data_IF_891467043473
#
_entry.id   IF_891467043473
#
_cell.length_a   1.000
_cell.length_b   1.000
_cell.length_c   1.000
_cell.angle_alpha   90.00
_cell.angle_beta   90.00
_cell.angle_gamma   90.00
#
_symmetry.space_group_name_H-M   'P 1'
#
loop_
_entity.id
_entity.type
_entity.pdbx_description
1 polymer ?
#
# COMPACT_ATOMS: atom_id res chain seq x y z
N UNK A 1 18.74 -57.56 -15.49
CA UNK A 1 17.22 -57.22 -14.51
C UNK A 1 16.97 -55.53 -14.07
N UNK A 2 16.74 -54.49 -15.19
CA UNK A 2 16.54 -53.64 -14.37
C UNK A 2 15.83 -52.62 -13.76
N UNK A 3 16.42 -53.02 -12.42
CA UNK A 3 15.58 -52.18 -11.40
C UNK A 3 14.92 -50.71 -12.29
N UNK A 4 13.11 -50.67 -12.22
CA UNK A 4 13.02 -49.42 -12.71
C UNK A 4 13.04 -48.28 -11.51
N UNK A 5 13.68 -47.59 -11.48
CA UNK A 5 13.48 -46.80 -10.49
C UNK A 5 12.17 -46.02 -10.63
N UNK A 6 11.97 -45.89 -9.16
CA UNK A 6 10.65 -45.00 -9.16
C UNK A 6 10.77 -43.89 -8.80
N UNK A 7 10.99 -43.17 -10.08
CA UNK A 7 11.66 -41.74 -10.24
C UNK A 7 9.99 -40.89 -8.98
N UNK A 8 9.20 -41.13 -9.61
CA UNK A 8 7.86 -40.61 -9.24
C UNK A 8 7.77 -40.91 -7.53
N UNK A 9 7.60 -42.05 -7.16
CA UNK A 9 7.37 -42.77 -5.70
C UNK A 9 9.07 -41.92 -4.86
N UNK A 10 10.24 -41.55 -5.17
CA UNK A 10 11.19 -40.67 -4.78
C UNK A 10 11.22 -39.45 -4.33
N UNK A 11 10.25 -38.90 -5.52
CA UNK A 11 10.27 -37.29 -5.71
C UNK A 11 9.15 -37.03 -5.09
N UNK A 12 7.95 -37.51 -4.92
CA UNK A 12 6.75 -37.56 -4.03
C UNK A 12 7.60 -37.60 -2.37
N UNK A 13 8.19 -38.60 -1.96
CA UNK A 13 9.07 -38.61 -0.68
C UNK A 13 9.61 -37.37 -0.67
N UNK A 14 10.66 -36.69 -1.31
CA UNK A 14 11.70 -35.78 -1.11
C UNK A 14 10.75 -34.35 -1.12
N UNK A 15 9.16 -34.29 -1.38
CA UNK A 15 8.45 -33.18 -1.21
C UNK A 15 8.54 -33.10 0.33
N UNK A 16 7.84 -34.07 0.84
CA UNK A 16 7.77 -34.34 2.23
C UNK A 16 9.30 -33.89 3.31
N UNK A 17 9.96 -34.13 2.60
CA UNK A 17 11.63 -33.84 3.56
C UNK A 17 12.05 -32.75 3.20
N UNK A 18 11.71 -32.19 2.25
CA UNK A 18 12.16 -30.47 2.09
C UNK A 18 11.28 -29.54 2.61
N UNK A 19 9.73 -30.21 2.66
CA UNK A 19 8.62 -29.35 3.18
C UNK A 19 9.01 -27.65 4.00
N UNK A 20 9.56 -28.20 4.85
CA UNK A 20 9.89 -27.16 5.89
C UNK A 20 10.88 -25.76 5.29
N UNK A 21 12.02 -26.00 4.06
CA UNK A 21 12.45 -25.06 3.17
C UNK A 21 12.01 -24.58 2.47
N UNK A 22 10.95 -25.04 1.51
CA UNK A 22 10.17 -24.40 0.68
C UNK A 22 8.96 -23.86 1.83
N UNK A 23 8.30 -24.19 2.83
CA UNK A 23 7.39 -23.37 3.37
C UNK A 23 8.39 -22.08 3.72
N UNK A 24 9.44 -22.08 3.92
CA UNK A 24 10.43 -20.76 4.15
C UNK A 24 10.29 -19.59 3.51
N UNK A 25 10.70 -19.82 1.91
CA UNK A 25 10.82 -19.04 0.93
C UNK A 25 9.53 -18.13 1.09
N UNK A 26 8.43 -18.19 1.05
CA UNK A 26 7.25 -16.87 1.35
C UNK A 26 8.22 -15.87 2.53
N UNK A 27 8.41 -16.32 3.71
CA UNK A 27 9.29 -15.58 4.72
C UNK A 27 10.28 -14.72 4.60
N UNK A 28 11.09 -15.95 3.62
CA UNK A 28 12.82 -14.61 2.83
C UNK A 28 12.38 -13.73 2.05
N UNK A 29 11.44 -14.60 1.29
CA UNK A 29 11.08 -12.99 0.03
C UNK A 29 10.37 -11.94 1.04
N UNK A 30 9.69 -12.16 1.63
CA UNK A 30 9.11 -10.83 2.41
C UNK A 30 10.03 -10.23 3.83
N UNK A 31 11.01 -10.85 4.15
CA UNK A 31 11.85 -10.61 5.20
C UNK A 31 12.29 -8.95 5.62
N UNK A 32 12.64 -8.87 4.41
CA UNK A 32 13.45 -6.92 3.92
C UNK A 32 11.81 -6.05 4.00
N UNK A 33 10.94 -6.81 3.70
CA UNK A 33 9.84 -5.63 3.62
C UNK A 33 9.29 -5.56 5.23
N UNK A 34 8.91 -6.96 5.84
CA UNK A 34 8.03 -7.14 7.05
C UNK A 34 8.80 -6.93 8.54
N UNK A 35 10.33 -6.92 8.19
CA UNK A 35 11.24 -6.17 9.58
C UNK A 35 10.75 -5.28 9.87
N UNK A 36 10.59 -3.99 8.83
CA UNK A 36 9.90 -2.70 8.89
C UNK A 36 8.61 -2.80 9.29
N UNK A 37 7.45 -4.12 9.36
CA UNK A 37 5.97 -4.09 9.74
C UNK A 37 5.69 -4.82 10.74
N UNK A 38 4.23 -5.17 11.28
CA UNK A 38 3.98 -5.71 12.42
C UNK A 38 3.40 -7.25 11.83
N UNK A 39 3.98 -8.51 12.09
CA UNK A 39 3.68 -9.41 11.44
C UNK A 39 2.56 -10.04 12.64
N UNK A 40 1.40 -10.62 11.40
CA UNK A 40 0.33 -11.19 12.37
C UNK A 40 0.52 -12.80 12.10
N UNK A 41 0.74 -13.76 12.73
CA UNK A 41 0.42 -14.78 12.08
C UNK A 41 -1.04 -15.55 13.04
N UNK A 42 -1.40 -16.59 12.36
CA UNK A 42 -2.24 -17.43 12.64
C UNK A 42 -3.72 -17.00 12.36
N UNK A 43 -4.05 -16.23 10.91
CA UNK A 43 -5.17 -15.67 10.58
C UNK A 43 -5.50 -16.50 9.48
N UNK A 44 -7.00 -17.10 9.67
CA UNK A 44 -7.60 -17.45 8.42
C UNK A 44 -8.53 -16.89 8.59
N UNK A 45 -8.75 -16.17 7.70
CA UNK A 45 -9.73 -15.27 6.89
C UNK A 45 -9.86 -13.93 7.72
N UNK A 46 -10.58 -13.67 8.93
CA UNK A 46 -10.60 -11.92 9.03
C UNK A 46 -10.69 -11.81 10.32
N UNK A 47 -9.26 -11.00 11.25
CA UNK A 47 -9.47 -10.45 12.12
C UNK A 47 -9.72 -9.21 12.71
N UNK A 48 -10.49 -8.93 13.39
CA UNK A 48 -10.56 -7.30 13.83
C UNK A 48 -9.41 -6.76 14.92
N UNK A 49 -9.45 -5.83 14.26
CA UNK A 49 -7.31 -5.47 14.78
C UNK A 49 -8.52 -4.04 14.90
N UNK A 50 -7.50 -2.64 15.75
CA UNK A 50 -8.46 -1.23 15.70
C UNK A 50 -7.11 -0.58 17.64
N UNK A 51 -6.94 1.12 17.31
CA UNK A 51 -6.81 1.45 18.34
C UNK A 51 -7.70 1.91 18.99
N UNK A 52 -7.88 1.43 20.51
CA UNK A 52 -8.35 2.01 21.44
C UNK A 52 -8.27 3.12 21.99
N UNK A 53 -8.89 4.08 21.38
CA UNK A 53 -9.42 5.62 22.15
C UNK A 53 -9.43 6.12 23.24
N UNK A 54 -9.09 6.81 24.17
CA UNK A 54 -9.60 7.53 25.37
C UNK A 54 -9.76 9.09 24.76
N UNK A 55 -10.61 9.37 25.39
CA UNK A 55 -10.55 11.49 25.61
C UNK A 55 -9.89 11.49 27.17
N UNK A 56 -9.85 11.24 27.85
CA UNK A 56 -9.46 11.18 29.11
C UNK A 56 -8.35 12.20 28.98
N UNK A 57 -8.73 13.53 30.17
CA UNK A 57 -7.72 14.19 30.63
C UNK A 57 -7.24 14.15 31.83
N UNK A 58 -6.14 14.71 32.35
CA UNK A 58 -5.85 14.95 33.98
C UNK A 58 -6.35 16.33 34.06
N UNK A 59 -7.28 16.42 34.93
CA UNK A 59 -7.63 17.76 35.76
C UNK A 59 -7.73 18.02 36.59
N UNK A 60 -7.38 19.26 37.27
CA UNK A 60 -7.31 19.76 38.77
C UNK A 60 -7.91 18.92 39.56
N UNK A 61 -8.01 18.71 40.75
CA UNK A 61 -8.44 17.52 41.98
C UNK A 61 -9.53 18.11 42.26
N UNK A 62 -10.94 17.81 42.44
CA UNK A 62 -12.33 17.88 42.69
C UNK A 62 -12.94 16.98 43.17
N UNK A 63 -13.67 17.24 44.16
CA UNK A 63 -14.21 15.96 44.94
C UNK A 63 -15.65 15.80 44.46
N UNK A 64 -16.24 16.33 43.79
CA UNK A 64 -17.15 15.52 42.19
C UNK A 64 -16.65 14.43 41.81
N UNK A 65 -17.41 13.57 41.99
CA UNK A 65 -17.34 12.20 41.01
C UNK A 65 -18.09 12.15 39.69
N UNK A 66 -17.57 13.31 38.63
CA UNK A 66 -18.02 13.62 37.41
C UNK A 66 -17.02 12.36 36.38
N UNK A 67 -17.63 11.04 36.43
CA UNK A 67 -17.34 10.34 35.17
C UNK A 67 -17.52 10.14 33.82
N UNK A 68 -17.06 10.58 32.79
CA UNK A 68 -17.19 10.52 31.67
C UNK A 68 -16.63 9.62 31.34
N UNK A 69 -17.36 8.70 30.32
CA UNK A 69 -16.83 7.50 29.31
C UNK A 69 -16.73 8.17 28.26
N UNK A 70 -15.07 7.91 27.79
CA UNK A 70 -14.85 8.73 26.34
C UNK A 70 -14.07 7.54 25.50
N UNK A 71 -14.00 6.34 26.59
CA UNK A 71 -13.01 5.42 25.65
C UNK A 71 -13.96 4.72 24.69
N UNK A 72 -13.43 4.59 23.21
CA UNK A 72 -13.75 3.96 21.56
C UNK A 72 -12.94 3.20 21.29
N UNK A 73 -13.32 2.40 20.59
CA UNK A 73 -12.33 1.39 19.47
C UNK A 73 -12.57 1.62 18.46
N UNK A 74 -11.66 2.04 17.87
CA UNK A 74 -12.71 1.86 16.21
C UNK A 74 -11.58 0.99 15.45
N UNK A 75 -12.17 -0.25 14.81
CA UNK A 75 -12.23 -1.70 14.67
C UNK A 75 -12.00 -1.52 12.71
N UNK A 76 -11.04 -2.03 12.83
CA UNK A 76 -10.64 -2.38 11.69
C UNK A 76 -10.30 -3.81 11.23
N UNK A 77 -11.05 -4.25 9.72
CA UNK A 77 -10.66 -5.73 10.16
C UNK A 77 -9.73 -5.89 9.11
N UNK A 78 -8.35 -6.57 9.32
CA UNK A 78 -7.43 -7.67 8.80
C UNK A 78 -7.96 -9.06 8.14
N UNK A 79 -8.14 -9.01 7.20
CA UNK A 79 -9.11 -9.99 6.26
C UNK A 79 -7.64 -10.63 5.27
N UNK A 80 -7.29 -11.70 5.36
CA UNK A 80 -6.43 -13.03 4.55
C UNK A 80 -7.00 -13.30 3.71
N UNK A 81 -6.51 -13.79 2.81
CA UNK A 81 -7.05 -14.32 1.66
C UNK A 81 -6.30 -15.64 1.37
N UNK A 82 -6.64 -17.02 1.13
CA UNK A 82 -5.75 -18.30 0.42
C UNK A 82 -5.51 -17.67 -0.90
N UNK A 83 -4.46 -17.57 -1.00
CA UNK A 83 -3.93 -18.06 -2.43
C UNK A 83 -3.24 -20.11 -2.87
N UNK A 84 -3.49 -20.06 -4.09
CA UNK A 84 -2.89 -21.06 -4.59
C UNK A 84 -1.54 -21.30 -5.27
N UNK A 85 -0.46 -22.18 -5.77
CA UNK A 85 0.29 -21.80 -6.40
C UNK A 85 0.13 -23.91 -6.83
N UNK A 86 -0.20 -24.13 -7.83
CA UNK A 86 -0.31 -25.29 -9.11
C UNK A 86 0.37 -24.91 -10.18
N UNK A 87 1.50 -26.16 -9.81
CA UNK A 87 2.72 -26.21 -11.50
C UNK A 87 2.74 -27.76 -11.43
N UNK A 88 2.89 -27.85 -12.77
CA UNK A 88 2.95 -29.14 -13.38
C UNK A 88 4.22 -29.53 -14.24
N UNK A 89 5.54 -30.07 -13.65
CA UNK A 89 6.58 -30.29 -14.23
C UNK A 89 6.72 -31.86 -14.86
N UNK A 90 7.72 -32.18 -15.91
CA UNK A 90 7.91 -33.31 -16.30
C UNK A 90 9.33 -33.33 -16.19
N UNK A 91 9.69 -34.24 -15.12
CA UNK A 91 11.04 -34.77 -14.69
C UNK A 91 11.77 -35.31 -15.96
N UNK A 92 11.29 -35.62 -16.51
CA UNK A 92 12.35 -36.21 -17.73
C UNK A 92 12.78 -34.92 -18.40
N UNK A 93 12.38 -34.01 -18.78
CA UNK A 93 12.75 -32.51 -19.28
C UNK A 93 13.93 -32.27 -19.18
N UNK A 94 14.08 -32.68 -17.57
CA UNK A 94 15.35 -31.70 -16.40
C UNK A 94 16.57 -32.66 -16.57
N UNK A 95 16.73 -34.48 -17.10
CA UNK A 95 17.69 -35.01 -17.57
C UNK A 95 18.69 -35.14 -18.82
N UNK A 96 19.43 -33.82 -18.86
CA UNK A 96 19.82 -33.42 -19.98
C UNK A 96 20.90 -31.99 -19.61
N UNK A 97 19.76 -31.37 -18.50
CA UNK A 97 20.31 -29.88 -17.98
C UNK A 97 21.30 -30.15 -17.02
N UNK A 98 22.04 -28.75 -16.83
CA UNK A 98 22.73 -28.31 -15.68
C UNK A 98 22.29 -29.19 -13.96
N UNK A 99 21.07 -29.21 -14.17
CA UNK A 99 20.81 -29.75 -13.07
C UNK A 99 20.67 -31.60 -12.55
N UNK A 100 21.47 -31.87 -14.07
CA UNK A 100 21.34 -33.19 -14.18
C UNK A 100 22.86 -33.89 -14.28
N UNK A 101 23.74 -32.72 -14.00
CA UNK A 101 25.16 -33.12 -13.77
C UNK A 101 25.67 -34.57 -13.68
N UNK A 102 26.16 -35.15 -14.50
CA UNK A 102 26.58 -36.51 -13.99
C UNK A 102 27.59 -37.05 -13.41
N UNK A 103 28.73 -35.98 -12.70
CA UNK A 103 29.75 -36.08 -11.90
C UNK A 103 29.89 -36.67 -10.61
N UNK A 104 29.13 -37.16 -10.13
CA UNK A 104 28.72 -38.14 -9.01
C UNK A 104 28.23 -39.46 -8.95
N UNK A 105 28.34 -40.30 -8.68
CA UNK A 105 27.90 -41.79 -8.67
C UNK A 105 26.79 -41.32 -7.54
N UNK A 106 25.82 -40.78 -6.57
CA UNK A 106 25.63 -40.82 -5.81
C UNK A 106 24.74 -39.14 -5.48
N UNK A 107 24.80 -38.46 -6.99
CA UNK A 107 23.66 -37.16 -6.27
C UNK A 107 22.16 -38.00 -6.40
N UNK A 108 21.78 -38.22 -5.23
CA UNK A 108 19.92 -38.74 -5.37
C UNK A 108 19.09 -37.65 -6.21
N UNK A 109 18.19 -37.93 -6.57
CA UNK A 109 17.09 -37.14 -7.47
C UNK A 109 16.25 -36.06 -6.45
N UNK A 110 16.61 -36.54 -5.12
CA UNK A 110 16.38 -35.63 -3.71
C UNK A 110 17.04 -34.11 -3.69
N UNK A 111 17.66 -34.15 -4.75
CA UNK A 111 18.39 -32.50 -4.78
C UNK A 111 17.86 -31.92 -5.90
N UNK A 112 17.57 -32.40 -7.02
CA UNK A 112 16.88 -32.10 -8.01
C UNK A 112 15.51 -31.22 -7.30
N UNK A 113 14.58 -32.35 -7.04
CA UNK A 113 13.77 -32.03 -6.58
C UNK A 113 12.97 -31.09 -5.35
N UNK A 114 14.25 -30.95 -4.51
CA UNK A 114 14.71 -29.81 -3.24
C UNK A 114 14.60 -28.34 -4.43
N UNK A 115 15.61 -28.26 -5.22
CA UNK A 115 16.42 -27.28 -5.94
C UNK A 115 15.02 -26.74 -6.41
N UNK A 116 14.30 -27.64 -7.53
CA UNK A 116 12.73 -27.13 -8.05
C UNK A 116 11.91 -26.52 -7.20
N UNK A 117 11.45 -27.42 -6.01
CA UNK A 117 10.73 -27.35 -5.12
C UNK A 117 11.03 -25.57 -4.41
N UNK A 118 12.05 -25.47 -4.65
CA UNK A 118 12.32 -24.48 -3.66
C UNK A 118 12.57 -22.84 -4.70
N UNK A 119 12.97 -23.24 -5.91
CA UNK A 119 13.01 -22.09 -7.23
C UNK A 119 11.40 -22.04 -7.50
N UNK A 120 10.35 -22.81 -7.36
CA UNK A 120 9.18 -22.55 -7.84
C UNK A 120 8.23 -21.83 -6.69
N UNK A 121 8.94 -22.22 -5.42
CA UNK A 121 8.59 -21.66 -4.15
C UNK A 121 8.75 -20.34 -4.77
N UNK A 122 9.95 -19.26 -4.56
CA UNK A 122 10.70 -18.65 -4.62
C UNK A 122 9.85 -17.34 -5.85
N UNK A 123 9.77 -18.14 -6.92
CA UNK A 123 9.29 -17.74 -7.92
C UNK A 123 7.80 -16.90 -7.84
N UNK A 124 7.24 -17.87 -7.39
CA UNK A 124 5.66 -17.92 -6.78
C UNK A 124 5.57 -16.33 -5.44
N UNK A 125 6.38 -16.02 -4.90
CA UNK A 125 6.05 -15.19 -4.12
C UNK A 125 7.19 -13.72 -4.19
N UNK A 126 8.27 -13.89 -5.40
CA UNK A 126 8.73 -12.89 -5.98
C UNK A 126 7.91 -11.72 -6.13
N UNK A 127 6.61 -12.04 -6.46
CA UNK A 127 5.84 -10.81 -6.42
C UNK A 127 5.30 -10.24 -5.33
N UNK A 128 5.59 -11.03 -4.21
CA UNK A 128 4.43 -10.55 -3.14
C UNK A 128 4.90 -9.43 -2.33
N UNK A 129 6.28 -9.20 -2.17
CA UNK A 129 6.55 -7.35 -1.58
C UNK A 129 5.89 -6.55 -2.45
N UNK A 130 5.52 -7.21 -4.03
CA UNK A 130 4.81 -5.76 -4.15
C UNK A 130 3.44 -5.70 -4.35
N UNK A 131 2.90 -7.15 -4.14
CA UNK A 131 1.47 -7.20 -4.20
C UNK A 131 0.92 -6.50 -2.49
N UNK A 132 1.79 -6.55 -1.99
CA UNK A 132 2.04 -5.88 -0.47
C UNK A 132 1.61 -4.38 -0.08
N UNK A 133 1.69 -3.92 -1.29
CA UNK A 133 2.09 -2.41 -1.88
C UNK A 133 0.53 -1.77 -2.67
N UNK A 134 0.64 -2.58 -3.55
CA UNK A 134 0.08 -2.02 -4.63
C UNK A 134 -0.76 -3.24 -5.57
N UNK A 135 -1.49 -4.42 -4.52
CA UNK A 135 -2.14 -5.34 -4.97
C UNK A 135 -3.41 -4.88 -4.97
N UNK A 136 -4.16 -5.61 -5.69
CA UNK A 136 -6.12 -5.09 -5.79
C UNK A 136 -6.41 -6.55 -6.29
N UNK A 137 -7.11 -6.60 -4.91
CA UNK A 137 -8.16 -8.25 -4.95
C UNK A 137 -8.77 -7.97 -5.99
N UNK A 138 -8.48 -9.55 -6.74
CA UNK A 138 -9.55 -10.05 -7.57
C UNK A 138 -9.95 -11.67 -7.73
N UNK A 139 -10.88 -12.11 -7.20
CA UNK A 139 -11.08 -13.15 -6.92
C UNK A 139 -11.07 -14.21 -7.91
N UNK A 140 -11.28 -13.87 -9.75
CA UNK A 140 -11.22 -14.28 -10.65
C UNK A 140 -9.91 -14.19 -11.57
N UNK A 141 -9.23 -13.69 -10.89
CA UNK A 141 -7.26 -13.17 -11.16
C UNK A 141 -6.32 -14.42 -10.88
N UNK A 142 -5.56 -14.05 -11.79
CA UNK A 142 -4.72 -15.64 -12.09
C UNK A 142 -3.18 -15.06 -11.38
N UNK A 143 -3.06 -14.13 -11.41
CA UNK A 143 -1.50 -12.80 -10.76
C UNK A 143 -1.64 -13.12 -9.19
N UNK A 144 -0.35 -13.11 -8.53
CA UNK A 144 -0.05 -13.03 -6.78
C UNK A 144 -0.44 -10.97 -6.57
N UNK A 145 -0.51 -10.27 -7.62
CA UNK A 145 -1.50 -9.07 -7.62
C UNK A 145 -2.59 -9.08 -7.26
N UNK A 146 -3.08 -10.18 -7.63
CA UNK A 146 -4.83 -10.08 -7.39
C UNK A 146 -5.06 -11.05 -6.29
N UNK A 147 -4.48 -11.47 -5.63
CA UNK A 147 -4.77 -12.24 -4.31
C UNK A 147 -5.11 -11.30 -2.61
N UNK A 148 -4.62 -9.80 -2.39
CA UNK A 148 -4.86 -8.98 -1.69
C UNK A 148 -4.89 -7.65 -2.04
N UNK A 149 -5.88 -7.21 -1.33
CA UNK A 149 -5.58 -5.45 -1.25
C UNK A 149 -4.58 -5.01 -0.70
N UNK A 150 -3.53 -4.07 -1.05
CA UNK A 150 -2.31 -3.58 -1.00
C UNK A 150 -2.57 -2.11 -0.09
N UNK A 151 -1.52 -1.81 0.62
CA UNK A 151 -1.48 -0.99 1.12
C UNK A 151 -1.82 0.49 0.60
N UNK A 152 -1.58 0.65 -1.03
CA UNK A 152 -1.99 1.79 -1.24
C UNK A 152 -3.52 1.50 -2.31
N UNK A 153 -3.75 0.79 -2.43
CA UNK A 153 -5.45 0.37 -2.49
C UNK A 153 -6.14 0.22 -1.37
N UNK A 154 -5.90 0.16 -0.72
CA UNK A 154 -6.32 0.15 0.79
C UNK A 154 -6.52 1.70 1.21
N UNK A 155 -5.18 2.56 0.87
CA UNK A 155 -5.00 4.10 1.02
C UNK A 155 -6.06 4.87 -0.07
N UNK A 156 -5.93 4.12 -1.12
CA UNK A 156 -7.40 5.18 -2.01
C UNK A 156 -8.50 4.65 -1.97
N UNK A 157 -8.65 3.82 -1.61
CA UNK A 157 -10.35 3.19 -0.74
C UNK A 157 -10.66 4.11 0.27
N UNK A 158 -10.02 4.22 1.22
CA UNK A 158 -10.25 4.96 2.33
C UNK A 158 -10.26 6.29 1.65
N UNK A 159 -9.45 7.09 1.18
CA UNK A 159 -9.35 8.55 0.23
C UNK A 159 -10.86 8.47 -0.15
N UNK A 160 -11.17 7.47 -0.88
CA UNK A 160 -12.68 7.99 -1.78
C UNK A 160 -13.61 7.37 -0.71
N UNK A 161 -13.81 6.80 0.47
CA UNK A 161 -14.50 7.14 1.46
C UNK A 161 -14.43 8.33 2.41
N UNK A 162 -13.57 9.48 2.29
CA UNK A 162 -12.96 10.27 3.18
C UNK A 162 -12.86 10.18 4.43
N UNK A 163 -12.01 8.98 4.91
CA UNK A 163 -11.48 8.70 5.69
C UNK A 163 -9.45 8.91 5.97
N UNK A 164 -9.33 9.16 5.11
CA UNK A 164 -8.07 9.84 4.55
C UNK A 164 -8.32 11.14 3.61
N UNK A 165 -7.81 12.07 4.37
CA UNK A 165 -7.83 13.55 3.45
C UNK A 165 -7.34 14.74 4.35
N UNK A 166 -6.86 15.56 3.38
CA UNK A 166 -6.23 16.73 3.69
C UNK A 166 -6.98 17.60 5.21
N UNK A 167 -8.16 17.47 4.99
CA UNK A 167 -9.38 18.49 6.14
C UNK A 167 -9.11 17.30 7.41
N UNK A 168 -8.52 16.36 7.61
CA UNK A 168 -8.55 15.68 8.59
C UNK A 168 -6.94 15.70 8.86
N UNK A 169 -6.01 16.39 8.28
CA UNK A 169 -4.64 16.42 8.35
C UNK A 169 -3.42 14.68 8.72
N UNK A 170 -4.19 13.67 7.79
CA UNK A 170 -3.36 12.62 7.51
C UNK A 170 -3.35 12.47 5.99
N UNK A 171 -3.65 13.55 5.41
CA UNK A 171 -2.67 13.08 4.24
C UNK A 171 -2.33 14.69 2.96
N UNK A 172 -1.19 14.53 2.13
CA UNK A 172 -0.94 15.31 1.78
C UNK A 172 -0.83 14.85 0.07
N UNK A 173 -1.18 16.00 -0.53
CA UNK A 173 -0.76 16.12 -2.10
C UNK A 173 1.17 16.29 -1.91
N UNK A 174 1.83 15.56 -2.99
CA UNK A 174 3.08 16.25 -3.56
C UNK A 174 3.60 16.08 -4.75
N UNK A 175 3.62 16.53 -5.80
CA UNK A 175 4.02 16.82 -7.02
C UNK A 175 5.84 17.11 -7.53
N UNK A 176 5.73 16.43 -8.66
CA UNK A 176 7.64 16.85 -9.07
C UNK A 176 8.76 16.84 -8.02
N UNK A 177 8.32 15.62 -8.18
CA UNK A 177 9.82 15.20 -7.03
C UNK A 177 10.70 14.68 -8.27
N UNK A 178 12.21 15.19 -8.03
CA UNK A 178 13.33 14.96 -8.45
C UNK A 178 14.52 15.17 -7.69
N UNK A 179 15.81 15.04 -8.25
CA UNK A 179 17.11 15.27 -7.67
C UNK A 179 17.32 16.72 -6.82
N UNK A 180 16.59 17.50 -7.36
CA UNK A 180 16.69 19.09 -6.80
C UNK A 180 15.63 19.35 -5.12
N UNK A 181 14.53 18.80 -5.29
CA UNK A 181 13.62 19.23 -4.23
C UNK A 181 12.96 17.95 -3.07
N UNK A 182 13.68 16.95 -3.78
CA UNK A 182 13.08 15.59 -2.74
C UNK A 182 13.30 15.97 -1.29
N UNK A 183 14.51 16.32 -0.61
CA UNK A 183 14.44 16.77 0.58
C UNK A 183 13.50 17.09 0.96
N UNK A 184 13.13 18.58 0.05
CA UNK A 184 12.40 19.40 0.94
C UNK A 184 11.10 18.82 1.02
N UNK A 185 10.33 18.37 -0.01
CA UNK A 185 9.34 17.16 -0.46
C UNK A 185 9.38 16.91 1.31
N UNK A 186 10.02 15.93 0.81
CA UNK A 186 9.93 14.50 2.08
C UNK A 186 9.61 15.29 3.37
N UNK A 187 10.13 16.58 3.62
CA UNK A 187 10.53 17.32 4.68
C UNK A 187 8.93 18.00 5.15
N UNK A 188 8.52 18.41 3.92
CA UNK A 188 6.68 18.88 3.94
C UNK A 188 5.78 17.39 4.79
N UNK A 189 6.14 16.51 3.97
CA UNK A 189 5.63 15.40 4.78
C UNK A 189 5.39 15.18 5.92
N UNK A 190 6.59 15.32 6.88
CA UNK A 190 7.02 15.38 8.33
C UNK A 190 6.50 16.59 8.94
N UNK A 191 6.69 17.77 7.95
CA UNK A 191 5.65 19.36 8.71
C UNK A 191 4.42 18.98 8.79
N UNK A 192 3.50 18.70 7.68
CA UNK A 192 2.30 18.55 7.70
C UNK A 192 1.69 17.94 8.45
N UNK A 193 2.82 16.15 9.15
CA UNK A 193 1.95 15.45 10.17
C UNK A 193 1.78 15.84 11.41
N UNK A 194 1.30 15.16 12.10
CA UNK A 194 0.64 16.02 13.20
C UNK A 194 1.53 15.55 14.52
N UNK A 195 1.59 16.74 15.56
CA UNK A 195 2.53 16.91 16.53
C UNK A 195 2.99 15.54 17.54
N UNK A 196 2.19 14.66 17.61
CA UNK A 196 2.57 13.41 18.07
C UNK A 196 3.03 12.44 17.43
N UNK A 197 3.17 12.52 16.12
CA UNK A 197 3.20 11.60 15.41
C UNK A 197 5.24 12.15 15.00
N UNK A 198 4.90 13.48 15.04
CA UNK A 198 6.68 13.62 14.69
C UNK A 198 7.75 13.47 16.30
N UNK A 199 6.76 13.53 16.91
CA UNK A 199 7.63 13.15 18.41
C UNK A 199 7.78 12.06 18.44
N UNK A 200 6.95 10.65 17.81
CA UNK A 200 7.33 9.42 17.39
C UNK A 200 8.30 9.12 17.00
N UNK A 201 9.06 7.86 17.09
CA UNK A 201 9.87 7.30 16.50
C UNK A 201 8.92 6.60 15.41
N UNK A 202 9.39 7.15 14.09
CA UNK A 202 8.33 6.81 12.97
C UNK A 202 9.25 6.13 11.74
N UNK A 203 8.85 5.51 10.97
CA UNK A 203 9.35 5.23 9.57
C UNK A 203 8.80 5.95 8.50
N UNK A 204 9.36 6.22 7.55
CA UNK A 204 8.81 6.61 6.49
C UNK A 204 8.78 5.98 4.85
N UNK A 205 8.27 5.15 4.61
CA UNK A 205 8.04 3.94 3.68
C UNK A 205 7.86 4.87 2.13
N UNK A 206 9.10 4.70 1.80
CA UNK A 206 9.38 5.00 0.30
C UNK A 206 9.78 4.16 -0.71
N UNK A 207 9.45 4.23 -2.26
CA UNK A 207 10.18 4.12 -3.28
C UNK A 207 11.75 3.76 -3.07
N UNK A 208 12.42 3.12 -3.80
CA UNK A 208 13.96 3.07 -3.81
C UNK A 208 13.93 3.98 -4.74
N UNK A 209 13.77 4.60 -5.78
CA UNK A 209 13.76 5.38 -6.77
C UNK A 209 14.20 6.75 -5.78
N UNK A 210 12.96 7.18 -4.90
CA UNK A 210 12.74 7.70 -4.12
C UNK A 210 14.20 8.43 -2.97
N UNK A 211 14.22 7.12 -2.26
CA UNK A 211 15.53 7.04 -2.08
C UNK A 211 17.09 7.60 -2.73
N UNK A 212 17.08 6.89 -4.06
CA UNK A 212 18.02 7.28 -4.54
C UNK A 212 18.19 8.61 -4.93
N UNK A 213 17.03 9.57 -4.86
CA UNK A 213 17.14 10.69 -5.28
C UNK A 213 17.39 11.44 -4.10
N UNK A 214 16.87 11.00 -2.64
CA UNK A 214 17.35 11.70 -1.51
C UNK A 214 18.76 11.74 -1.27
N UNK A 215 18.90 10.73 -2.10
CA UNK A 215 20.91 10.49 -1.06
C UNK A 215 21.46 11.50 -2.77
N UNK A 216 21.14 11.57 -3.68
CA UNK A 216 21.90 12.45 -4.68
C UNK A 216 21.38 14.30 -4.26
N UNK A 217 20.44 14.09 -3.94
CA UNK A 217 19.85 15.73 -3.10
C UNK A 217 20.65 15.76 -2.24
N UNK A 218 20.98 14.98 -1.05
CA UNK A 218 22.16 15.10 0.15
C UNK A 218 23.16 15.46 -0.32
N UNK A 219 23.72 14.46 -1.04
CA UNK A 219 25.70 14.99 -1.28
C UNK A 219 25.40 16.36 -2.18
N UNK A 220 24.68 16.30 -3.16
CA UNK A 220 24.42 17.68 -3.41
C UNK A 220 24.50 18.81 -2.36
N UNK A 221 23.55 19.05 -1.38
CA UNK A 221 23.32 20.19 -0.53
C UNK A 221 24.53 19.92 0.68
N UNK A 222 24.85 19.06 0.91
CA UNK A 222 25.85 19.15 2.22
C UNK A 222 27.16 18.59 1.89
N UNK A 223 27.64 18.24 0.69
CA UNK A 223 28.95 17.74 0.27
C UNK A 223 29.61 16.26 0.62
N UNK A 224 30.27 15.71 -0.12
CA UNK A 224 31.25 14.51 -0.10
C UNK A 224 31.75 14.51 1.26
N UNK A 225 30.66 14.14 2.29
CA UNK A 225 31.25 13.98 3.18
C UNK A 225 32.13 12.89 3.54
N UNK A 226 33.46 12.78 3.99
CA UNK A 226 34.64 12.03 4.50
C UNK A 226 34.08 10.36 4.24
N UNK A 227 34.20 9.50 3.70
CA UNK A 227 34.15 8.07 3.77
C UNK A 227 33.94 7.27 5.82
N UNK A 228 32.69 7.56 5.84
CA UNK A 228 32.39 6.94 7.19
C UNK A 228 31.48 6.16 7.02
N UNK A 229 31.27 4.62 6.85
CA UNK A 229 30.69 3.65 7.16
C UNK A 229 29.30 3.94 7.86
N UNK A 230 29.01 5.22 9.12
CA UNK A 230 28.08 5.81 9.69
C UNK A 230 27.11 6.87 8.51
N UNK A 231 27.69 6.88 7.51
CA UNK A 231 26.64 8.15 6.65
C UNK A 231 25.62 7.48 5.87
N UNK A 232 25.12 6.13 5.76
CA UNK A 232 24.04 5.87 5.41
C UNK A 232 23.14 6.73 5.91
N UNK A 233 22.13 7.22 4.76
CA UNK A 233 20.90 8.15 5.11
C UNK A 233 20.16 7.43 5.46
N UNK A 234 19.95 6.98 6.53
CA UNK A 234 18.35 6.07 6.92
C UNK A 234 17.73 6.98 7.89
N UNK A 235 18.02 8.33 8.50
CA UNK A 235 17.02 9.26 8.65
C UNK A 235 16.89 10.34 7.72
N UNK A 236 15.75 10.98 8.16
CA UNK A 236 15.09 12.26 7.41
C UNK A 236 16.23 13.35 7.87
N UNK A 237 16.77 14.37 7.53
CA UNK A 237 17.42 15.48 7.78
C UNK A 237 16.50 16.28 8.59
N UNK A 238 17.32 16.72 9.73
CA UNK A 238 16.13 17.72 10.36
C UNK A 238 15.21 17.13 11.19
N UNK A 239 14.86 16.10 11.67
CA UNK A 239 14.10 15.20 12.37
C UNK A 239 14.90 14.44 13.36
N UNK A 240 16.24 15.39 14.02
CA UNK A 240 16.48 14.54 15.46
C UNK A 240 16.50 12.77 15.02
N UNK A 241 16.91 12.21 13.97
CA UNK A 241 16.87 10.53 14.09
C UNK A 241 15.48 9.84 14.45
N UNK A 242 14.34 10.36 14.45
CA UNK A 242 13.26 10.07 14.66
C UNK A 242 12.35 9.41 13.91
N UNK A 243 12.14 10.59 12.63
CA UNK A 243 12.31 9.66 10.93
C UNK A 243 12.83 9.30 10.60
N UNK A 244 12.88 7.27 10.18
CA UNK A 244 13.07 6.66 9.54
C UNK A 244 13.16 6.78 7.87
N UNK A 245 14.00 7.08 7.41
CA UNK A 245 13.73 6.47 5.75
C UNK A 245 13.60 4.83 5.32
N UNK A 246 12.59 4.11 5.27
CA UNK A 246 12.71 3.05 4.78
C UNK A 246 12.35 2.56 3.30
N UNK A 247 13.49 2.52 2.44
CA UNK A 247 13.67 2.19 0.90
C UNK A 247 13.17 1.18 0.71
N UNK A 248 11.80 0.55 0.29
CA UNK A 248 12.16 -0.67 0.18
C UNK A 248 11.12 -1.08 -1.82
N UNK A 249 11.78 -1.89 -1.84
CA UNK A 249 11.49 -2.79 -3.46
C UNK A 249 10.47 -3.05 -3.88
N UNK A 250 9.36 -3.19 -2.91
CA UNK A 250 8.18 -3.54 -3.05
C UNK A 250 7.34 -2.12 -3.63
N UNK A 251 8.19 -1.14 -3.35
CA UNK A 251 7.30 -0.19 -3.34
C UNK A 251 7.47 0.52 -5.15
N UNK A 252 8.02 0.04 -5.67
CA UNK A 252 8.48 0.02 -7.29
C UNK A 252 7.48 1.07 -8.21
N UNK A 253 6.21 -0.07 -7.61
CA UNK A 253 4.97 0.97 -8.67
C UNK A 253 4.05 1.79 -7.54
N UNK A 254 4.72 1.71 -5.89
CA UNK A 254 3.61 2.66 -5.22
C UNK A 254 3.40 4.24 -5.46
N UNK A 255 2.08 4.69 -5.68
CA UNK A 255 2.13 6.27 -5.73
C UNK A 255 2.10 6.88 -4.53
N UNK A 256 2.35 6.29 -3.59
CA UNK A 256 2.33 6.73 -2.04
C UNK A 256 3.47 6.74 -1.24
N UNK A 257 3.13 7.49 -0.54
CA UNK A 257 4.34 7.75 0.94
C UNK A 257 4.01 7.65 1.87
N UNK A 258 3.92 6.56 2.68
CA UNK A 258 3.80 6.32 4.29
C UNK A 258 4.46 6.59 5.33
N UNK A 259 3.89 7.88 6.28
CA UNK A 259 5.03 8.36 7.40
C UNK A 259 4.11 7.45 8.64
N UNK A 260 4.43 6.88 9.34
CA UNK A 260 3.79 6.35 10.36
C UNK A 260 4.26 5.19 11.07
N UNK A 261 4.07 4.53 12.47
CA UNK A 261 5.02 3.58 13.28
C UNK A 261 4.89 1.92 12.61
N UNK A 262 6.10 1.58 13.25
CA UNK A 262 5.72 -0.09 12.95
C UNK A 262 4.97 -0.71 12.89
N UNK A 263 4.65 -0.81 14.55
CA UNK A 263 3.12 -1.41 14.79
C UNK A 263 1.88 -1.21 14.07
N UNK A 264 1.41 -0.20 13.11
CA UNK A 264 0.64 0.36 12.47
C UNK A 264 0.42 -0.21 11.28
N UNK A 265 0.93 -0.51 10.61
CA UNK A 265 1.11 -1.66 9.41
C UNK A 265 1.53 -3.13 9.81
N UNK A 266 0.47 -3.43 9.64
CA UNK A 266 -0.11 -5.07 9.65
C UNK A 266 -0.07 -6.21 8.90
N UNK A 267 0.80 -7.14 8.75
CA UNK A 267 0.84 -7.71 7.50
C UNK A 267 0.14 -9.34 8.05
N UNK A 268 -0.82 -10.02 7.83
CA UNK A 268 -1.45 -11.22 8.33
C UNK A 268 -1.35 -12.14 7.67
N UNK A 269 -0.59 -13.34 8.35
CA UNK A 269 -0.56 -14.42 7.34
C UNK A 269 -0.55 -15.43 8.00
N UNK A 270 -0.76 -17.01 7.75
CA UNK A 270 -0.98 -18.42 8.31
C UNK A 270 -0.07 -19.10 8.17
N UNK A 271 1.22 -18.84 9.37
CA UNK A 271 2.38 -19.65 8.91
C UNK A 271 2.80 -20.97 10.03
N UNK A 272 2.13 -20.36 11.39
CA UNK A 272 2.35 -22.00 12.02
C UNK A 272 1.22 -22.93 12.09
N UNK A 273 0.07 -22.95 11.76
CA UNK A 273 -0.34 -24.31 11.52
C UNK A 273 -0.39 -25.14 10.33
N UNK A 274 0.38 -24.93 9.65
CA UNK A 274 0.03 -25.69 8.41
C UNK A 274 1.42 -26.70 7.68
N UNK A 275 1.48 -27.38 8.41
CA UNK A 275 2.15 -28.69 8.13
C UNK A 275 2.36 -29.26 7.00
N UNK A 276 1.16 -28.91 6.40
CA UNK A 276 0.42 -29.49 5.26
C UNK A 276 0.16 -28.87 3.80
N UNK A 277 0.50 -27.87 3.51
CA UNK A 277 0.40 -26.67 2.58
C UNK A 277 1.52 -26.85 1.35
N UNK A 278 2.50 -27.23 1.67
CA UNK A 278 3.57 -27.62 0.45
C UNK A 278 3.52 -29.58 -0.11
N UNK A 279 2.63 -30.16 -1.23
CA UNK A 279 2.53 -30.96 -1.40
C UNK A 279 3.00 -31.02 -3.27
N UNK A 280 3.55 -32.54 -3.05
CA UNK A 280 4.32 -32.81 -4.44
C UNK A 280 3.51 -34.34 -4.76
N UNK A 281 2.61 -34.02 -5.49
CA UNK A 281 1.67 -35.14 -5.85
C UNK A 281 2.28 -35.92 -7.64
N UNK A 282 1.48 -36.86 -7.51
CA UNK A 282 1.12 -37.34 -8.99
C UNK A 282 0.30 -36.59 -9.68
N UNK A 283 0.11 -36.51 -10.75
CA UNK A 283 -0.63 -35.49 -11.12
C UNK A 283 -1.26 -36.37 -12.21
N UNK A 284 -2.79 -36.21 -12.91
CA UNK A 284 -3.27 -37.60 -13.45
C UNK A 284 -2.68 -38.08 -14.51
N UNK A 285 -1.92 -37.28 -15.40
CA UNK A 285 -0.73 -37.82 -16.13
C UNK A 285 0.49 -38.28 -16.09
N UNK A 286 0.79 -39.90 -15.69
CA UNK A 286 1.47 -40.31 -15.22
C UNK A 286 2.99 -39.97 -15.36
N UNK A 287 3.27 -39.12 -16.63
CA UNK A 287 4.46 -38.46 -17.17
C UNK A 287 4.67 -36.90 -15.91
N UNK A 288 4.14 -36.60 -15.68
CA UNK A 288 3.99 -35.48 -14.96
C UNK A 288 3.85 -35.27 -13.25
N UNK A 289 4.93 -34.26 -12.79
CA UNK A 289 4.79 -34.19 -11.02
C UNK A 289 4.06 -33.17 -10.82
N UNK A 290 3.07 -32.90 -10.17
CA UNK A 290 2.74 -31.86 -10.07
C UNK A 290 3.27 -30.91 -8.75
N UNK A 291 3.86 -30.03 -8.55
CA UNK A 291 3.79 -28.89 -7.41
C UNK A 291 2.61 -28.32 -6.79
N UNK A 292 2.29 -28.15 -5.88
CA UNK A 292 1.15 -27.48 -4.70
C UNK A 292 1.12 -27.09 -3.49
N UNK A 293 1.25 -25.51 -3.26
CA UNK A 293 1.82 -24.92 -2.20
C UNK A 293 0.22 -23.92 -1.94
N UNK A 294 0.14 -24.13 -1.12
CA UNK A 294 -0.70 -22.77 -0.26
C UNK A 294 -0.46 -21.70 0.80
N UNK A 295 -1.05 -20.71 0.40
CA UNK A 295 -0.38 -19.79 1.99
C UNK A 295 -1.90 -18.79 1.72
N UNK A 296 -1.98 -18.05 3.23
CA UNK A 296 -3.00 -16.81 3.30
C UNK A 296 -2.05 -15.57 3.66
N UNK A 297 -2.53 -14.83 2.78
CA UNK A 297 -2.00 -13.31 3.00
C UNK A 297 -3.27 -12.28 3.00
N UNK A 298 -2.97 -10.94 3.77
CA UNK A 298 -3.40 -10.02 3.94
C UNK A 298 -2.78 -8.93 4.25
N UNK A 299 -3.03 -7.58 4.47
CA UNK A 299 -2.32 -6.97 4.83
C UNK A 299 -3.62 -5.64 5.31
N UNK A 300 -3.39 -4.62 6.16
CA UNK A 300 -4.61 -3.99 6.89
C UNK A 300 -3.06 -2.53 7.83
N UNK A 301 -3.84 -1.28 7.77
CA UNK A 301 -3.40 -0.22 8.84
C UNK A 301 -3.97 -0.57 9.94
N UNK A 302 -3.62 -0.64 11.55
CA UNK A 302 -4.04 -0.54 12.44
C UNK A 302 -4.84 0.72 13.06
N UNK A 303 -4.19 1.52 12.54
CA UNK A 303 -5.00 2.94 12.75
C UNK A 303 -4.63 3.84 11.21
N UNK A 304 -5.87 4.85 11.00
CA UNK A 304 -5.68 5.92 9.89
C UNK A 304 -5.91 6.96 10.42
N UNK A 305 -5.75 7.24 12.02
CA UNK A 305 -5.71 8.60 12.74
C UNK A 305 -4.46 9.31 12.46
N UNK A 306 -4.61 10.83 12.49
CA UNK A 306 -3.53 11.87 11.73
C UNK A 306 -2.20 11.83 12.90
N UNK A 307 -3.06 10.96 14.42
CA UNK A 307 -1.80 10.90 15.46
C UNK A 307 -1.07 10.11 15.03
N UNK A 308 -1.15 9.13 14.53
CA UNK A 308 -0.48 8.12 14.29
C UNK A 308 0.00 7.44 12.39
N UNK A 309 -0.14 7.91 11.62
CA UNK A 309 -0.66 7.63 10.20
C UNK A 309 -0.51 9.04 9.25
N UNK A 310 0.24 9.03 8.49
CA UNK A 310 -0.31 10.53 7.84
C UNK A 310 0.30 9.80 6.10
N UNK A 311 -0.45 9.62 5.23
CA UNK A 311 0.01 9.23 3.56
C UNK A 311 0.20 10.43 2.48
N UNK A 312 0.79 10.45 1.70
CA UNK A 312 1.47 11.71 1.04
C UNK A 312 1.18 10.86 -0.26
N UNK A 313 0.28 11.12 -1.55
CA UNK A 313 0.46 10.77 -2.65
C UNK A 313 1.62 11.88 -3.34
N UNK A 314 2.35 11.24 -4.01
CA UNK A 314 3.61 11.49 -4.79
C UNK A 314 3.47 11.41 -6.90
N UNK A 315 4.63 12.29 -7.11
CA UNK A 315 4.57 12.28 -8.60
C UNK A 315 5.72 12.38 -8.99
N UNK A 316 7.29 11.89 -9.53
CA UNK A 316 8.01 12.23 -10.08
C UNK A 316 7.74 13.01 -10.99
N UNK A 317 9.59 13.95 -11.80
CA UNK A 317 9.28 14.70 -12.51
C UNK A 317 9.21 14.07 -13.76
N UNK A 318 8.47 14.94 -15.09
CA UNK A 318 8.05 13.82 -15.93
C UNK A 318 6.71 13.33 -16.06
N UNK A 319 6.38 12.57 -14.98
CA UNK A 319 4.96 12.08 -14.69
C UNK A 319 3.82 13.32 -14.78
N UNK A 320 3.08 12.56 -15.37
CA UNK A 320 1.65 13.00 -15.40
C UNK A 320 0.97 13.38 -14.34
N UNK A 321 0.49 14.84 -13.50
CA UNK A 321 0.43 14.60 -12.32
C UNK A 321 -0.15 16.15 -11.80
N UNK A 322 -1.56 16.00 -11.16
CA UNK A 322 -2.64 16.89 -11.30
C UNK A 322 -2.62 17.82 -9.61
N UNK A 323 -2.65 19.05 -9.57
CA UNK A 323 -2.63 19.30 -7.89
C UNK A 323 -4.06 19.73 -7.94
N UNK A 324 -4.59 19.53 -6.58
CA UNK A 324 -6.46 19.93 -6.52
C UNK A 324 -6.56 20.72 -5.73
N UNK A 325 -7.08 22.00 -5.90
CA UNK A 325 -6.71 22.56 -4.08
C UNK A 325 -7.82 23.52 -3.86
N UNK A 326 -8.96 23.37 -2.75
CA UNK A 326 -8.31 22.27 -2.15
C UNK A 326 -9.08 20.80 -2.69
N UNK A 327 -8.24 19.96 -1.70
CA UNK A 327 -8.54 18.20 -2.21
C UNK A 327 -9.68 17.67 -1.60
N UNK A 328 -10.39 18.53 -0.95
CA UNK A 328 -12.11 18.25 -0.04
C UNK A 328 -12.78 19.85 0.10
N UNK A 329 -14.02 19.57 -0.34
CA UNK A 329 -14.53 20.68 -0.25
C UNK A 329 -15.45 20.71 0.68
N UNK A 330 -15.98 21.65 1.37
CA UNK A 330 -17.16 21.69 2.35
C UNK A 330 -17.78 23.13 2.03
N UNK A 331 -19.37 22.83 1.40
CA UNK A 331 -19.78 24.13 1.35
C UNK A 331 -20.32 24.30 2.33
N UNK A 332 -20.95 25.88 2.64
CA UNK A 332 -21.55 26.28 3.44
C UNK A 332 -22.68 26.24 3.90
N UNK A 333 -23.69 25.83 4.75
CA UNK A 333 -24.86 25.75 5.53
C UNK A 333 -25.45 26.63 4.58
N UNK A 334 -26.85 25.75 3.53
CA UNK A 334 -27.38 26.71 2.25
C UNK A 334 -28.90 26.40 2.90
N UNK A 335 -29.90 27.35 2.67
CA UNK A 335 -30.72 27.39 2.87
C UNK A 335 -31.78 26.71 1.56
N UNK A 336 -32.66 25.60 1.58
CA UNK A 336 -33.28 24.96 0.62
C UNK A 336 -33.36 25.73 -0.49
N UNK A 337 -33.25 25.16 -1.78
CA UNK A 337 -33.98 26.05 -3.06
C UNK A 337 -33.01 27.58 -2.94
N UNK A 338 -32.18 27.94 -1.89
CA UNK A 338 -31.09 28.23 -2.04
C UNK A 338 -29.93 27.78 -2.80
N UNK A 339 -28.08 28.63 -3.04
CA UNK A 339 -27.37 28.02 -4.29
C UNK A 339 -26.21 28.29 -3.04
N UNK A 340 -25.09 28.02 -2.89
CA UNK A 340 -23.83 28.00 -2.31
C UNK A 340 -22.85 27.44 -3.12
N UNK A 341 -21.55 28.35 -3.84
CA UNK A 341 -20.30 28.10 -4.39
C UNK A 341 -19.17 28.06 -3.62
N UNK A 342 -18.22 27.17 -3.78
CA UNK A 342 -16.93 27.15 -3.92
C UNK A 342 -16.55 26.56 -4.99
N UNK A 343 -14.77 27.15 -4.78
CA UNK A 343 -13.84 26.94 -5.93
C UNK A 343 -12.71 26.06 -5.82
N UNK A 344 -12.88 24.69 -6.65
CA UNK A 344 -11.26 24.47 -6.63
C UNK A 344 -10.48 25.14 -8.14
N UNK A 345 -9.29 24.53 -7.47
CA UNK A 345 -8.44 25.04 -8.44
C UNK A 345 -7.71 23.79 -8.77
N UNK A 346 -7.50 23.53 -10.15
CA UNK A 346 -6.97 21.94 -10.72
C UNK A 346 -5.12 22.71 -11.63
N UNK A 347 -4.78 22.31 -10.87
CA UNK A 347 -3.18 22.30 -11.70
C UNK A 347 -2.46 21.51 -11.95
N UNK A 348 -2.26 20.85 -13.57
CA UNK A 348 -1.51 20.02 -14.00
C UNK A 348 -0.21 20.31 -14.18
N UNK A 349 0.28 19.15 -14.42
CA UNK A 349 2.11 19.09 -14.96
C UNK A 349 2.04 17.62 -16.03
N UNK A 350 2.52 18.01 -17.04
CA UNK A 350 2.77 16.61 -18.01
C UNK A 350 1.85 15.59 -18.07
N UNK A 351 0.55 16.44 -18.46
CA UNK A 351 -1.15 15.85 -18.79
C UNK A 351 -0.63 15.05 -20.50
N UNK A 352 -1.16 13.84 -20.20
CA UNK A 352 -1.40 12.99 -22.06
C UNK A 352 -2.44 13.50 -22.42
N UNK A 353 -3.12 14.28 -22.10
CA UNK A 353 -4.81 14.41 -22.52
C UNK A 353 -5.11 15.70 -21.43
N UNK A 354 -6.42 15.98 -22.23
CA UNK A 354 -7.77 16.49 -21.38
C UNK A 354 -8.25 15.47 -19.89
N UNK A 355 -8.42 16.55 -18.93
CA UNK A 355 -9.10 15.97 -17.97
C UNK A 355 -10.59 16.06 -17.77
N UNK A 356 -11.38 15.24 -17.81
CA UNK A 356 -13.02 14.71 -17.31
C UNK A 356 -13.41 14.81 -16.13
N UNK A 357 -14.59 15.25 -15.90
CA UNK A 357 -14.70 15.75 -14.23
C UNK A 357 -16.61 15.51 -14.12
N UNK A 358 -16.92 14.63 -13.58
CA UNK A 358 -18.12 14.16 -13.43
C UNK A 358 -18.51 14.05 -11.98
N UNK A 359 -19.57 14.45 -11.68
CA UNK A 359 -20.30 14.29 -9.74
C UNK A 359 -20.94 13.75 -9.72
N UNK A 360 -20.45 12.93 -8.51
CA UNK A 360 -21.14 11.45 -8.39
C UNK A 360 -22.26 11.69 -7.00
N UNK A 361 -23.29 12.07 -6.76
CA UNK A 361 -24.41 12.48 -5.62
C UNK A 361 -25.19 13.80 -6.31
N UNK A 362 -26.17 13.95 -4.94
CA UNK A 362 -27.46 14.83 -5.67
C UNK A 362 -27.15 16.12 -4.68
N UNK A 363 -27.52 17.05 -5.46
CA UNK A 363 -27.26 18.20 -4.57
C UNK A 363 -26.26 19.28 -5.30
N UNK A 364 -24.81 19.04 -6.16
CA UNK A 364 -23.66 19.27 -6.36
C UNK A 364 -24.12 19.29 -8.15
N UNK A 365 -23.05 20.66 -8.50
CA UNK A 365 -22.64 20.99 -9.83
C UNK A 365 -21.53 21.63 -10.47
N UNK A 366 -20.85 20.98 -11.40
CA UNK A 366 -19.87 21.55 -12.08
C UNK A 366 -19.36 22.79 -12.89
N UNK A 367 -19.14 24.07 -12.99
CA UNK A 367 -18.92 24.59 -14.39
C UNK A 367 -17.87 24.26 -14.97
N UNK A 368 -17.98 23.36 -15.12
CA UNK A 368 -17.11 22.33 -16.44
C UNK A 368 -17.11 20.69 -16.19
N UNK A 369 -17.48 20.13 -17.27
CA UNK A 369 -17.29 18.26 -17.11
C UNK A 369 -15.64 18.19 -17.66
N UNK A 370 -15.12 19.16 -18.82
CA UNK A 370 -13.83 19.02 -18.85
C UNK A 370 -13.05 20.18 -18.58
N UNK A 371 -11.24 19.54 -18.64
CA UNK A 371 -10.69 21.04 -18.50
C UNK A 371 -9.67 20.09 -19.45
N UNK A 372 -9.52 21.46 -20.44
CA UNK A 372 -7.99 20.88 -21.89
C UNK A 372 -6.94 21.39 -20.42
N UNK A 373 -5.40 20.02 -21.19
CA UNK A 373 -4.24 20.64 -21.08
C UNK A 373 -3.52 21.62 -20.61
N UNK A 374 -3.94 22.23 -21.84
CA UNK A 374 -3.27 24.23 -21.82
C UNK A 374 -4.03 24.81 -20.36
N UNK A 375 -5.39 24.28 -20.21
CA UNK A 375 -5.44 25.06 -19.28
C UNK A 375 -5.66 24.79 -18.00
N UNK A 376 -5.51 23.54 -17.36
CA UNK A 376 -5.13 22.71 -16.56
C UNK A 376 -3.31 23.20 -16.65
N UNK A 377 -2.63 22.99 -17.60
CA UNK A 377 -1.08 23.49 -17.18
C UNK A 377 -0.90 24.74 -17.38
N UNK A 378 -1.67 25.85 -17.25
CA UNK A 378 -1.60 26.86 -17.06
C UNK A 378 -0.66 27.39 -15.86
N UNK A 379 -0.08 28.52 -15.68
CA UNK A 379 0.70 28.39 -14.55
C UNK A 379 -0.29 29.53 -13.10
N UNK A 380 -1.43 29.40 -13.23
CA UNK A 380 -2.32 29.41 -12.35
C UNK A 380 -3.41 28.02 -12.48
N UNK A 381 -3.38 27.43 -13.02
CA UNK A 381 -4.07 25.76 -13.12
C UNK A 381 -5.60 26.98 -13.58
N UNK A 382 -6.70 26.00 -13.66
CA UNK A 382 -8.04 26.05 -14.16
C UNK A 382 -8.61 25.96 -12.59
N UNK A 383 -9.42 27.03 -12.41
CA UNK A 383 -10.84 27.13 -11.51
C UNK A 383 -11.92 26.38 -12.06
N UNK A 384 -12.19 25.74 -11.29
CA UNK A 384 -13.64 24.35 -11.06
C UNK A 384 -14.71 25.52 -10.14
N UNK A 385 -15.60 26.14 -10.06
CA UNK A 385 -16.81 26.21 -9.30
C UNK A 385 -17.66 24.82 -9.21
N UNK A 386 -17.59 24.92 -7.58
CA UNK A 386 -18.50 23.67 -7.59
C UNK A 386 -20.21 24.33 -6.74
N UNK A 387 -21.03 23.92 -7.34
CA UNK A 387 -22.58 24.36 -6.56
C UNK A 387 -23.41 24.24 -6.05
N UNK A 388 -23.34 24.29 -4.94
CA UNK A 388 -24.07 23.25 -3.91
C UNK A 388 -25.81 23.51 -3.92
N UNK A 389 -26.81 23.20 -4.21
CA UNK A 389 -28.14 23.58 -4.19
C UNK A 389 -29.24 22.11 -3.39
N UNK A 390 -29.21 22.60 -2.13
CA UNK A 390 -29.83 21.51 -1.67
C UNK A 390 -31.17 21.15 -1.79
N UNK A 391 -31.96 20.45 -1.76
CA UNK A 391 -33.87 20.35 -2.10
C UNK A 391 -34.34 20.29 -0.51
N UNK A 392 -33.68 19.46 0.36
CA UNK A 392 -34.15 18.72 1.63
C UNK A 392 -33.17 19.93 2.41
N UNK A 393 -33.46 19.44 3.59
CA UNK A 393 -32.83 19.89 4.92
C UNK A 393 -32.04 19.24 5.38
N UNK A 394 -30.91 18.27 4.80
CA UNK A 394 -29.93 17.24 5.32
C UNK A 394 -28.76 17.76 4.74
N UNK A 395 -28.07 16.39 5.37
CA UNK A 395 -26.60 16.60 5.17
C UNK A 395 -26.30 16.05 4.23
N UNK A 396 -25.72 16.38 2.97
CA UNK A 396 -25.18 16.16 1.31
C UNK A 396 -23.80 15.30 1.41
N UNK A 397 -23.14 14.55 0.46
CA UNK A 397 -22.22 13.94 0.39
C UNK A 397 -21.89 13.50 -0.77
N UNK A 398 -21.46 14.49 -1.81
CA UNK A 398 -20.69 13.62 -3.12
C UNK A 398 -19.54 13.62 -3.05
N UNK A 399 -18.87 13.13 -4.71
CA UNK A 399 -17.95 12.52 -4.77
C UNK A 399 -17.87 13.64 -5.98
N UNK A 400 -16.51 14.35 -6.59
CA UNK A 400 -15.90 14.78 -8.10
C UNK A 400 -14.73 13.85 -8.56
N UNK A 401 -15.10 13.16 -9.68
CA UNK A 401 -14.63 12.01 -9.91
C UNK A 401 -13.54 13.00 -10.99
N UNK A 402 -12.41 13.01 -11.00
CA UNK A 402 -11.24 13.39 -11.80
C UNK A 402 -10.76 12.26 -12.60
N UNK A 403 -10.84 11.79 -14.16
CA UNK A 403 -10.37 11.19 -14.96
C UNK A 403 -10.07 11.62 -16.54
N UNK A 404 -8.52 11.40 -16.94
CA UNK A 404 -7.91 11.17 -17.90
C UNK A 404 -6.79 12.25 -17.94
N UNK A 405 -5.64 12.61 -18.72
CA UNK A 405 -4.59 12.96 -19.26
C UNK A 405 -3.59 12.11 -17.90
N UNK A 406 -3.69 10.72 -18.18
CA UNK A 406 -2.66 9.93 -17.25
C UNK A 406 -2.94 10.10 -15.68
N UNK A 407 -4.22 10.48 -15.22
CA UNK A 407 -4.47 11.10 -14.06
C UNK A 407 -5.99 10.19 -13.54
N UNK A 408 -6.21 9.64 -12.50
CA UNK A 408 -7.25 9.38 -11.78
C UNK A 408 -7.13 10.16 -10.71
N UNK A 409 -8.20 10.49 -10.03
CA UNK A 409 -8.95 10.95 -8.60
C UNK A 409 -10.14 11.52 -7.92
N UNK A 410 -10.25 11.30 -7.00
CA UNK A 410 -11.59 11.59 -6.49
C UNK A 410 -11.14 12.42 -5.09
N UNK A 411 -12.55 13.39 -5.37
CA UNK A 411 -12.37 14.35 -4.64
C UNK A 411 -14.12 14.52 -3.53
N UNK A 412 -13.98 14.85 -2.04
CA UNK A 412 -15.08 14.47 -1.30
C UNK A 412 -15.46 15.87 -1.32
N UNK A 413 -16.85 15.87 -1.60
CA UNK A 413 -17.95 17.08 -1.40
C UNK A 413 -18.70 17.08 -0.22
N UNK A 414 -18.95 17.81 0.24
CA UNK A 414 -20.14 18.14 1.41
C UNK A 414 -20.57 19.32 1.50
N UNK A 415 -22.06 19.06 1.86
CA UNK A 415 -22.86 20.20 1.96
C UNK A 415 -24.27 19.97 3.05
N UNK A 416 -24.66 21.30 3.76
CA UNK A 416 -25.67 21.02 4.85
C UNK A 416 -27.13 21.90 4.16
N UNK A 417 -28.01 21.23 3.82
CA UNK A 417 -29.28 22.16 3.26
C UNK A 417 -29.78 22.64 4.53
N UNK A 418 -30.39 24.14 4.96
CA UNK A 418 -31.20 23.96 6.32
C UNK A 418 -32.25 24.47 5.89
N UNK A 419 -33.55 24.45 6.12
CA UNK A 419 -35.10 24.69 6.29
C UNK A 419 -34.90 26.42 6.17
N UNK A 420 -35.74 26.72 5.38
CA UNK A 420 -35.94 27.79 5.61
C UNK A 420 -36.76 28.76 6.47
N UNK A 421 -36.45 29.68 7.58
CA UNK A 421 -36.85 30.23 8.75
C UNK A 421 -38.54 30.89 8.42
#
# INVERSE_FOLDING_TARGET
MGTNLDVKGILVGSGHKFRKEVLLMPVIALSETTQHMKMRYGIQGKETVGQARSGAKLRPYRTSKDATNTASIEPRTLETFLGDVVEEFDPYTLYGTIYSEPTAKKRTDLEIVKTLSVEMARQATEDLPKAIFTGVRNAAGDDTMDLFDGFDTICIAEKVLGNISALKGNYIDITNINAANVGDKLKAIHKAAHTVLKNSATKMFIPVAIKELYDEWFLANFGAVSYNTTFEQTFLHGTNKKCELVALPGMIDSTHIFLTTKNNMLVGCDQESDKERVEINKADNPKVVQFFMTAFYGVQFESIDPKVFMAAQFSLDGDPSLAVTPDAIACNETVVNATSTKTMNLKGENLTGAIDLAVSGAGFTLSASTVSVNDAEASTGKNITVTFAPTEAKAYTAKIIIAGGGISRVINVTGTGKAAE
#
